data_IF_790595437707
#
_entry.id   IF_790595437707
#
_cell.length_a   1.000
_cell.length_b   1.000
_cell.length_c   1.000
_cell.angle_alpha   90.00
_cell.angle_beta   90.00
_cell.angle_gamma   90.00
#
_symmetry.space_group_name_H-M   'P 1'
#
loop_
_entity.id
_entity.type
_entity.pdbx_description
1 polymer ?
#
# COMPACT_ATOMS: atom_id res chain seq x y z
N UNK A 1 61.35 28.49 -14.75
CA UNK A 1 60.21 29.16 -13.53
C UNK A 1 59.16 27.56 -14.15
N UNK A 2 59.58 26.50 -12.96
CA UNK A 2 58.42 26.36 -11.62
C UNK A 2 57.22 25.79 -11.71
N UNK A 3 57.29 24.27 -11.39
CA UNK A 3 56.46 23.30 -10.92
C UNK A 3 55.21 24.10 -10.36
N UNK A 4 54.28 23.49 -11.39
CA UNK A 4 52.58 23.85 -10.19
C UNK A 4 52.49 22.51 -9.87
N UNK A 5 52.73 22.03 -8.81
CA UNK A 5 52.86 21.41 -7.78
C UNK A 5 50.55 20.91 -7.62
N UNK A 6 50.48 19.86 -7.72
CA UNK A 6 49.28 19.36 -7.72
C UNK A 6 49.25 18.63 -6.32
N UNK A 7 49.01 19.49 -4.82
CA UNK A 7 48.17 19.34 -3.78
C UNK A 7 47.21 20.37 -3.50
N UNK A 8 46.07 18.98 -3.64
CA UNK A 8 45.38 19.12 -2.23
C UNK A 8 44.60 17.51 -1.82
N UNK A 9 45.44 16.92 -0.88
CA UNK A 9 44.74 15.91 -0.01
C UNK A 9 43.34 16.38 0.46
N UNK A 10 42.00 16.36 -0.39
CA UNK A 10 40.70 16.11 0.26
C UNK A 10 40.41 14.66 0.80
N UNK A 11 41.06 14.30 2.27
CA UNK A 11 40.43 13.50 2.89
C UNK A 11 39.09 13.53 3.16
N UNK A 12 38.60 12.42 2.04
CA UNK A 12 37.23 12.24 2.31
C UNK A 12 37.05 11.89 3.74
N UNK A 13 36.51 12.28 4.49
CA UNK A 13 35.76 12.52 6.04
C UNK A 13 34.59 11.94 5.83
N UNK A 14 34.71 10.24 5.93
CA UNK A 14 33.90 9.60 6.50
C UNK A 14 32.66 10.27 7.55
N UNK A 15 31.93 10.43 7.62
CA UNK A 15 30.95 11.07 8.43
C UNK A 15 30.54 9.47 9.36
N UNK A 16 31.64 8.51 10.64
CA UNK A 16 31.12 7.86 11.46
C UNK A 16 29.65 8.75 11.99
N UNK A 17 28.57 8.06 11.37
CA UNK A 17 27.60 8.04 12.09
C UNK A 17 25.92 7.52 11.40
N UNK A 18 26.22 5.69 10.92
CA UNK A 18 25.55 4.99 10.61
C UNK A 18 24.37 5.17 11.39
N UNK A 19 23.55 6.12 11.51
CA UNK A 19 22.30 5.75 12.42
C UNK A 19 21.59 4.17 11.71
N UNK A 20 21.95 3.20 12.81
CA UNK A 20 21.25 2.14 12.54
C UNK A 20 19.75 1.86 11.85
N UNK A 21 19.09 1.92 10.89
CA UNK A 21 17.95 1.85 10.39
C UNK A 21 17.52 0.09 10.81
N UNK A 22 17.32 -0.04 12.23
CA UNK A 22 17.18 -1.36 12.78
C UNK A 22 15.90 -2.40 11.50
N UNK A 23 16.85 -3.21 11.06
CA UNK A 23 16.06 -4.19 9.86
C UNK A 23 15.04 -4.55 10.12
N UNK A 24 14.15 -4.51 10.64
CA UNK A 24 12.62 -4.95 11.14
C UNK A 24 12.92 -6.69 10.64
N UNK A 25 12.84 -7.27 11.79
CA UNK A 25 12.91 -8.71 11.49
C UNK A 25 11.77 -9.24 10.78
N UNK A 26 11.94 -9.88 9.56
CA UNK A 26 11.09 -10.06 8.99
C UNK A 26 11.24 -11.66 9.30
N UNK A 27 10.35 -11.81 10.14
CA UNK A 27 10.11 -13.42 10.58
C UNK A 27 9.11 -13.99 9.43
N UNK A 28 9.79 -14.93 8.64
CA UNK A 28 9.38 -16.10 7.65
C UNK A 28 8.80 -17.16 8.59
N UNK A 29 7.24 -16.93 8.56
CA UNK A 29 6.06 -17.58 8.51
C UNK A 29 6.56 -19.45 8.42
N UNK A 30 5.85 -20.00 9.16
CA UNK A 30 5.71 -22.02 8.41
C UNK A 30 4.38 -21.80 7.61
N UNK A 31 4.64 -22.85 6.71
CA UNK A 31 3.49 -22.97 5.87
C UNK A 31 2.10 -23.08 6.62
N UNK A 32 2.40 -23.96 6.99
CA UNK A 32 0.42 -23.90 8.02
C UNK A 32 0.19 -22.44 8.89
N UNK A 33 1.40 -21.88 9.17
CA UNK A 33 0.95 -20.76 9.98
C UNK A 33 0.27 -19.80 9.04
N UNK A 34 1.44 -19.54 8.18
CA UNK A 34 0.40 -18.33 7.20
C UNK A 34 -0.50 -18.70 6.01
N UNK A 35 -0.77 -20.40 5.68
CA UNK A 35 -2.43 -20.50 5.20
C UNK A 35 -3.59 -20.40 6.45
N UNK A 36 -3.58 -20.95 7.79
CA UNK A 36 -4.60 -20.31 8.94
C UNK A 36 -4.44 -19.40 8.57
N UNK A 37 -3.62 -18.69 8.86
CA UNK A 37 -3.76 -16.62 8.62
C UNK A 37 -3.98 -16.16 7.36
N UNK A 38 -4.17 -16.92 6.48
CA UNK A 38 -4.93 -16.64 4.78
C UNK A 38 -6.13 -16.82 5.26
N UNK A 39 -6.54 -18.40 5.69
CA UNK A 39 -8.04 -19.00 5.81
C UNK A 39 -8.80 -17.92 6.68
N UNK A 40 -8.07 -17.63 7.98
CA UNK A 40 -8.85 -16.68 8.29
C UNK A 40 -9.04 -15.15 7.98
N UNK A 41 -8.43 -14.46 7.05
CA UNK A 41 -8.92 -13.70 6.11
C UNK A 41 -9.43 -13.66 5.34
N UNK A 42 -9.79 -14.58 4.19
CA UNK A 42 -10.63 -15.47 3.25
C UNK A 42 -12.09 -15.62 4.21
N UNK A 43 -11.98 -16.19 5.21
CA UNK A 43 -13.48 -16.49 5.75
C UNK A 43 -14.13 -14.93 6.34
N UNK A 44 -12.77 -14.37 6.81
CA UNK A 44 -13.73 -13.29 7.28
C UNK A 44 -14.59 -12.31 6.00
N UNK A 45 -13.69 -12.30 4.97
CA UNK A 45 -13.84 -10.94 3.97
C UNK A 45 -14.47 -11.81 3.07
N UNK A 46 -14.81 -12.98 2.31
CA UNK A 46 -15.48 -13.60 1.21
C UNK A 46 -16.45 -14.79 2.16
N UNK A 47 -16.15 -15.21 3.29
CA UNK A 47 -17.44 -15.73 3.69
C UNK A 47 -17.86 -15.45 5.66
N UNK A 48 -18.36 -14.47 5.30
CA UNK A 48 -18.52 -13.97 6.90
C UNK A 48 -19.64 -14.66 7.37
N UNK A 49 -20.36 -15.85 6.72
CA UNK A 49 -21.41 -16.45 7.13
C UNK A 49 -20.87 -17.99 7.65
N UNK A 50 -19.74 -18.56 7.23
CA UNK A 50 -19.52 -20.09 7.43
C UNK A 50 -19.92 -20.57 8.63
N UNK A 51 -19.22 -19.32 9.91
CA UNK A 51 -19.69 -19.98 11.18
C UNK A 51 -20.93 -20.31 11.59
N UNK A 52 -21.96 -19.29 11.02
CA UNK A 52 -23.63 -19.77 11.07
C UNK A 52 -23.79 -20.84 10.26
N UNK A 53 -23.64 -21.26 9.50
CA UNK A 53 -24.13 -22.22 8.44
C UNK A 53 -23.34 -23.60 9.44
N UNK A 54 -21.98 -23.71 9.93
CA UNK A 54 -21.35 -24.97 10.54
C UNK A 54 -22.24 -25.14 11.94
N UNK A 55 -22.69 -24.32 12.28
CA UNK A 55 -23.42 -24.58 13.57
C UNK A 55 -24.85 -24.68 13.47
N UNK A 56 -25.11 -24.55 12.37
CA UNK A 56 -26.32 -25.12 11.33
C UNK A 56 -26.32 -26.88 11.44
N UNK A 57 -25.22 -26.69 10.96
CA UNK A 57 -24.99 -28.54 10.54
C UNK A 57 -24.66 -29.09 11.92
N UNK A 58 -23.84 -28.75 12.45
CA UNK A 58 -23.64 -29.14 13.45
C UNK A 58 -25.00 -29.25 14.81
N UNK A 59 -25.98 -28.46 14.69
CA UNK A 59 -27.29 -28.70 15.33
C UNK A 59 -28.11 -29.69 14.85
N UNK A 60 -28.17 -30.06 13.63
CA UNK A 60 -28.64 -31.02 13.06
C UNK A 60 -28.26 -32.35 13.26
N UNK A 61 -26.92 -32.35 12.85
CA UNK A 61 -25.89 -33.88 13.57
C UNK A 61 -26.46 -34.43 15.39
N UNK A 62 -26.47 -32.91 16.18
CA UNK A 62 -26.96 -32.92 17.24
C UNK A 62 -28.37 -33.65 17.85
N UNK A 63 -29.27 -33.05 17.32
CA UNK A 63 -30.86 -33.22 16.95
C UNK A 63 -30.25 -35.19 16.99
N UNK A 64 -30.09 -35.16 15.79
CA UNK A 64 -29.88 -36.74 15.63
C UNK A 64 -29.30 -37.64 16.46
N UNK A 65 -28.27 -37.22 16.95
CA UNK A 65 -27.41 -37.80 18.02
C UNK A 65 -28.39 -37.94 19.50
N UNK A 66 -29.35 -36.78 19.44
CA UNK A 66 -30.08 -36.63 21.01
C UNK A 66 -28.73 -36.61 21.55
N UNK A 67 -28.21 -35.70 21.54
CA UNK A 67 -26.93 -35.18 22.43
C UNK A 67 -27.70 -33.08 22.65
N UNK A 68 -28.26 -33.15 24.29
CA UNK A 68 -28.76 -32.15 24.47
C UNK A 68 -27.67 -31.15 25.09
N UNK A 69 -26.40 -31.49 25.71
CA UNK A 69 -25.63 -30.91 26.26
C UNK A 69 -24.96 -29.99 24.82
N UNK A 70 -24.38 -30.56 23.66
CA UNK A 70 -23.88 -29.94 22.28
C UNK A 70 -24.94 -29.67 21.83
N UNK A 71 -26.39 -29.53 21.75
CA UNK A 71 -27.46 -29.01 21.37
C UNK A 71 -27.05 -27.14 22.22
N UNK A 72 -27.06 -27.39 23.27
CA UNK A 72 -26.96 -26.10 24.00
C UNK A 72 -25.09 -25.08 23.94
N UNK A 73 -25.21 -25.76 23.74
CA UNK A 73 -23.21 -25.68 23.54
C UNK A 73 -23.34 -24.47 21.87
N UNK A 74 -23.99 -25.40 21.02
CA UNK A 74 -23.74 -24.94 19.90
C UNK A 74 -24.79 -23.42 19.67
N UNK A 75 -26.01 -23.60 20.26
CA UNK A 75 -27.00 -22.65 20.26
C UNK A 75 -25.98 -21.29 21.05
N UNK A 76 -25.63 -21.72 21.86
CA UNK A 76 -25.21 -20.22 22.44
C UNK A 76 -23.69 -19.80 21.50
N UNK A 77 -22.93 -20.56 20.88
CA UNK A 77 -22.21 -20.27 20.09
C UNK A 77 -22.82 -19.41 18.46
N UNK A 78 -24.28 -20.02 18.03
CA UNK A 78 -24.67 -19.24 16.76
C UNK A 78 -25.35 -17.83 17.40
N UNK A 79 -25.99 -17.84 18.61
CA UNK A 79 -26.59 -16.41 19.26
C UNK A 79 -25.25 -15.65 19.36
N UNK A 80 -24.02 -15.69 19.89
CA UNK A 80 -22.68 -15.31 19.83
C UNK A 80 -22.11 -14.77 18.66
N UNK A 81 -22.38 -15.41 17.64
CA UNK A 81 -21.80 -14.81 15.98
C UNK A 81 -22.73 -13.96 15.43
N UNK A 82 -23.53 -13.39 16.71
CA UNK A 82 -24.18 -12.52 15.65
C UNK A 82 -23.62 -11.31 15.55
N UNK A 83 -23.37 -10.81 14.11
CA UNK A 83 -22.50 -10.22 14.11
C UNK A 83 -23.18 -8.69 14.49
N UNK A 84 -22.49 -7.99 15.40
CA UNK A 84 -23.16 -6.35 16.50
C UNK A 84 -23.83 -5.51 15.23
N UNK A 85 -24.56 -5.77 14.94
CA UNK A 85 -25.32 -4.23 13.83
C UNK A 85 -24.78 -3.38 13.76
N UNK A 86 -24.06 -2.47 13.40
CA UNK A 86 -23.50 -0.74 13.60
C UNK A 86 -24.88 -0.65 13.81
N UNK A 87 -24.49 0.25 15.10
CA UNK A 87 -26.21 0.66 15.72
C UNK A 87 -26.43 2.02 14.69
N UNK A 88 -27.54 2.55 14.74
CA UNK A 88 -27.91 3.74 14.22
C UNK A 88 -27.24 4.50 13.84
N UNK A 89 -26.51 5.10 14.91
CA UNK A 89 -25.33 5.47 15.35
C UNK A 89 -23.65 5.18 15.23
N UNK A 90 -23.67 4.51 14.16
CA UNK A 90 -22.35 4.40 13.97
C UNK A 90 -22.08 5.14 12.82
N UNK A 91 -20.90 6.14 13.23
CA UNK A 91 -20.04 6.86 12.22
C UNK A 91 -20.27 6.07 10.60
N UNK A 92 -21.01 7.03 10.02
CA UNK A 92 -21.11 7.12 8.51
C UNK A 92 -20.07 6.18 7.92
N UNK A 93 -20.64 5.07 7.12
CA UNK A 93 -19.80 4.53 5.71
C UNK A 93 -18.90 5.58 5.37
N UNK A 94 -17.75 5.43 5.31
CA UNK A 94 -16.38 6.48 4.79
C UNK A 94 -16.69 6.56 3.25
N UNK A 95 -17.70 7.30 2.85
CA UNK A 95 -18.51 6.98 1.87
C UNK A 95 -17.05 8.18 0.96
N UNK A 96 -16.69 7.74 -0.31
CA UNK A 96 -15.72 8.43 -0.60
C UNK A 96 -16.04 10.16 -1.55
N UNK A 97 -17.41 10.47 -0.80
CA UNK A 97 -17.66 11.63 -0.93
C UNK A 97 -18.34 11.52 -2.36
N UNK A 98 -19.42 12.04 -2.78
CA UNK A 98 -19.99 12.29 -4.44
C UNK A 98 -18.57 13.77 -4.81
N UNK A 99 -17.65 12.36 -5.77
CA UNK A 99 -17.06 13.24 -6.62
C UNK A 99 -17.92 14.02 -7.70
N UNK A 100 -18.52 14.86 -7.27
CA UNK A 100 -19.81 15.80 -7.93
C UNK A 100 -19.40 17.07 -8.10
N UNK A 101 -17.92 17.04 -8.93
CA UNK A 101 -17.16 17.98 -8.91
C UNK A 101 -16.38 17.67 -10.48
N UNK A 102 -16.42 19.21 -11.67
CA UNK A 102 -15.52 18.93 -12.63
C UNK A 102 -13.93 19.04 -12.06
N UNK A 103 -12.87 18.50 -12.33
CA UNK A 103 -11.47 17.94 -12.21
C UNK A 103 -10.99 19.74 -12.37
N UNK A 104 -10.43 19.83 -11.42
CA UNK A 104 -10.18 21.63 -11.35
C UNK A 104 -8.21 21.37 -11.48
N UNK A 105 -8.03 22.44 -12.12
CA UNK A 105 -6.35 22.34 -12.37
C UNK A 105 -5.79 23.25 -11.13
N UNK A 106 -4.67 22.61 -10.81
CA UNK A 106 -4.17 22.93 -9.68
C UNK A 106 -2.83 24.06 -9.50
N UNK A 107 -3.00 24.83 -10.66
CA UNK A 107 -2.36 26.28 -10.85
C UNK A 107 -3.09 27.30 -10.30
N UNK A 108 -3.91 27.05 -9.74
CA UNK A 108 -4.86 28.28 -8.76
C UNK A 108 -4.99 29.49 -9.45
N UNK A 109 -5.07 29.86 -10.31
CA UNK A 109 -5.64 30.86 -10.87
C UNK A 109 -7.37 31.44 -10.76
N UNK A 110 -8.33 30.48 -10.52
CA UNK A 110 -9.64 30.33 -10.80
C UNK A 110 -10.46 29.82 -10.02
N UNK A 111 -9.79 30.02 -8.52
CA UNK A 111 -10.99 29.11 -7.33
C UNK A 111 -11.19 30.21 -5.96
N UNK A 112 -12.69 30.69 -5.95
CA UNK A 112 -13.16 30.95 -4.56
C UNK A 112 -12.58 29.99 -3.46
N UNK A 113 -11.77 30.27 -2.18
CA UNK A 113 -11.66 29.55 -1.70
C UNK A 113 -12.92 28.50 -1.04
N UNK A 114 -12.89 27.33 -0.93
CA UNK A 114 -13.85 26.85 -0.11
C UNK A 114 -12.98 26.98 1.03
N UNK A 115 -13.39 27.25 1.99
CA UNK A 115 -13.36 27.60 3.53
C UNK A 115 -13.59 26.56 4.45
N UNK A 116 -12.96 25.32 4.17
CA UNK A 116 -12.94 24.19 4.92
C UNK A 116 -12.18 24.61 5.89
N UNK A 117 -12.71 24.36 7.58
CA UNK A 117 -11.69 24.66 8.58
C UNK A 117 -10.90 23.19 8.59
N UNK A 118 -10.09 22.86 8.19
CA UNK A 118 -9.48 22.29 8.25
C UNK A 118 -7.70 22.01 7.76
N UNK A 119 -6.66 21.53 8.38
CA UNK A 119 -5.23 21.50 8.26
C UNK A 119 -5.39 21.51 6.69
N UNK A 120 -4.61 22.63 6.24
CA UNK A 120 -4.05 22.54 4.58
C UNK A 120 -3.39 21.70 4.30
N UNK A 121 -3.64 20.81 3.33
CA UNK A 121 -2.48 19.62 2.51
C UNK A 121 -1.52 20.57 2.14
N UNK A 122 -0.62 20.20 2.42
CA UNK A 122 1.07 20.84 2.36
C UNK A 122 1.84 19.40 1.40
N UNK A 123 2.62 19.19 0.31
CA UNK A 123 3.58 18.37 0.06
C UNK A 123 4.86 18.77 0.63
N UNK A 124 5.26 17.83 1.10
CA UNK A 124 6.76 18.12 1.41
C UNK A 124 7.96 17.96 0.66
N UNK A 125 8.89 19.23 0.73
CA UNK A 125 9.68 18.92 -0.26
C UNK A 125 10.35 17.33 -0.44
N UNK A 126 10.75 16.95 -1.48
CA UNK A 126 11.31 15.31 -1.66
C UNK A 126 13.44 15.57 -1.07
N UNK A 127 13.50 14.30 -1.22
CA UNK A 127 14.40 14.04 0.28
C UNK A 127 15.37 14.05 -0.77
N UNK A 128 17.03 14.54 -0.09
CA UNK A 128 18.30 14.64 -0.73
C UNK A 128 18.02 12.87 -1.67
N UNK A 129 18.10 11.98 -1.02
CA UNK A 129 17.92 10.70 -1.67
C UNK A 129 17.04 10.46 -2.62
N UNK A 130 15.69 11.25 -2.85
CA UNK A 130 14.70 11.40 -3.87
C UNK A 130 15.43 12.05 -5.03
N UNK A 131 15.78 13.06 -4.82
CA UNK A 131 16.37 14.07 -5.92
C UNK A 131 17.84 13.05 -6.50
N UNK A 132 18.42 12.18 -6.07
CA UNK A 132 19.47 11.73 -6.33
C UNK A 132 18.66 10.47 -7.39
N UNK A 133 18.26 9.98 -6.93
CA UNK A 133 16.66 9.01 -7.57
C UNK A 133 16.27 9.21 -9.08
N UNK A 134 15.24 11.04 -8.90
CA UNK A 134 14.83 11.30 -9.87
C UNK A 134 15.88 12.13 -11.01
N UNK A 135 17.37 12.30 -10.19
CA UNK A 135 18.64 12.56 -11.22
C UNK A 135 19.13 11.33 -12.36
N UNK A 136 19.10 9.93 -11.54
CA UNK A 136 19.32 8.91 -12.53
C UNK A 136 18.01 8.71 -12.95
N UNK A 137 16.92 8.57 -12.82
CA UNK A 137 15.87 8.03 -13.74
C UNK A 137 15.84 9.20 -14.67
N UNK A 138 15.86 10.38 -15.15
CA UNK A 138 16.03 11.09 -16.18
C UNK A 138 17.52 10.74 -16.83
N UNK A 139 18.50 10.61 -16.05
CA UNK A 139 19.63 10.03 -16.93
C UNK A 139 19.78 9.22 -17.52
N UNK A 140 18.61 7.67 -17.20
CA UNK A 140 18.59 6.47 -17.92
C UNK A 140 17.19 6.67 -18.71
N UNK A 141 16.48 7.67 -18.30
CA UNK A 141 15.45 8.17 -19.52
C UNK A 141 15.72 8.66 -21.02
N UNK A 142 16.88 9.88 -20.74
CA UNK A 142 17.52 10.70 -21.64
C UNK A 142 18.68 9.36 -22.25
N UNK A 143 19.16 9.13 -21.86
CA UNK A 143 19.96 7.91 -22.76
C UNK A 143 19.40 7.25 -23.76
N UNK A 144 17.92 6.87 -22.98
CA UNK A 144 16.80 5.53 -23.64
C UNK A 144 16.36 6.22 -24.87
N UNK A 145 15.56 8.12 -24.87
CA UNK A 145 15.25 8.67 -25.90
C UNK A 145 16.33 8.43 -26.71
N UNK A 146 17.62 9.02 -26.33
CA UNK A 146 18.69 9.22 -27.64
C UNK A 146 18.98 7.57 -28.35
N UNK A 147 19.08 6.80 -28.10
CA UNK A 147 19.35 5.50 -28.11
C UNK A 147 18.20 5.10 -29.57
N UNK A 148 16.99 5.43 -28.96
CA UNK A 148 15.78 4.99 -30.10
C UNK A 148 15.43 6.30 -31.00
N UNK A 149 15.98 7.42 -30.50
CA UNK A 149 16.23 8.45 -31.84
C UNK A 149 17.31 8.14 -32.58
N UNK A 150 18.60 7.12 -32.27
CA UNK A 150 19.83 7.40 -33.19
C UNK A 150 19.24 6.15 -34.29
N UNK A 151 18.46 4.82 -33.44
CA UNK A 151 18.04 3.88 -34.09
C UNK A 151 16.97 4.34 -35.02
N UNK A 152 16.37 5.29 -34.61
CA UNK A 152 14.87 5.69 -35.92
C UNK A 152 15.86 6.15 -37.17
N UNK A 153 16.75 6.98 -36.72
CA UNK A 153 17.47 7.50 -37.63
C UNK A 153 18.30 6.79 -38.82
N UNK A 154 18.91 6.33 -37.91
CA UNK A 154 19.54 5.30 -38.82
C UNK A 154 18.76 3.56 -39.94
N UNK A 155 17.62 3.67 -39.34
CA UNK A 155 16.36 2.89 -40.14
C UNK A 155 15.71 3.94 -41.12
N UNK A 156 15.49 5.48 -41.16
CA UNK A 156 15.10 6.42 -42.35
C UNK A 156 16.44 6.12 -43.33
N UNK A 157 17.49 6.58 -42.69
CA UNK A 157 18.37 6.68 -43.83
C UNK A 157 18.95 5.11 -44.40
N UNK A 158 18.33 4.05 -44.37
CA UNK A 158 18.63 2.85 -45.27
C UNK A 158 16.72 2.59 -45.69
N UNK A 159 16.00 3.63 -45.43
CA UNK A 159 14.83 3.55 -46.31
C UNK A 159 15.02 4.55 -47.40
N UNK A 160 15.77 5.53 -47.47
CA UNK A 160 16.18 6.67 -48.45
C UNK A 160 16.85 6.35 -49.00
N UNK A 161 17.56 5.04 -49.69
CA UNK A 161 18.67 5.11 -51.02
C UNK A 161 17.86 3.70 -52.00
#
# INVERSE_FOLDING_TARGET
MALVKRDDNLAVAVPESAKNVSKKNVKVLDEDTYVQSVDKIIQRDFFPELSKLRAQHEYLDAVEQNDTERLREISSRYQSNQTPHLGVDASPLMTWGSIDGTPFRLDGSDTPKPSTPGPGFRMPEPKPREKLGHALAERVSRQHRDKKRDARARAAAMIGR
#
